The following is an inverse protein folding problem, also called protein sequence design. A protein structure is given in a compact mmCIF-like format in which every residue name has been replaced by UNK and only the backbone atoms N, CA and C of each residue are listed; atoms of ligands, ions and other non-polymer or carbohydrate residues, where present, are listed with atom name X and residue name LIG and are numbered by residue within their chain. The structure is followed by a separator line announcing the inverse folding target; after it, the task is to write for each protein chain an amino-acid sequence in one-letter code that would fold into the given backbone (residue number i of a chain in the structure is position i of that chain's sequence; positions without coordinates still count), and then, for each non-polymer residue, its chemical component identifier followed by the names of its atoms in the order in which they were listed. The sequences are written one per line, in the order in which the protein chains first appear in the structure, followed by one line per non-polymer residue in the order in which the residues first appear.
data_IF_598656271472
#
_entry.id   IF_598656271472
#
_cell.length_a   1.000
_cell.length_b   1.000
_cell.length_c   1.000
_cell.angle_alpha   90.00
_cell.angle_beta   90.00
_cell.angle_gamma   90.00
#
_symmetry.space_group_name_H-M   'P 1'
#
loop_
_entity.id
_entity.type
_entity.pdbx_description
1 polymer ?
#
# COMPACT_ATOMS: atom_id res chain seq x y z
N UNK A 1 4.38 -1.33 5.04
CA UNK A 1 4.12 0.56 5.03
C UNK A 1 4.35 0.22 6.06
N UNK A 2 6.26 1.10 6.63
CA UNK A 2 6.24 1.24 7.91
C UNK A 2 5.75 2.56 8.17
N UNK A 3 4.98 3.27 8.78
CA UNK A 3 4.55 4.37 8.97
C UNK A 3 5.58 5.00 9.56
N UNK A 4 6.08 6.44 8.59
CA UNK A 4 6.91 7.47 8.84
C UNK A 4 6.56 7.87 10.53
N UNK A 5 7.51 7.49 11.26
CA UNK A 5 7.53 8.49 12.42
C UNK A 5 7.95 9.87 12.24
N UNK A 6 7.63 10.66 11.80
CA UNK A 6 8.10 11.88 11.40
C UNK A 6 8.22 12.64 13.08
N UNK A 7 9.52 12.74 13.00
CA UNK A 7 10.05 13.37 14.46
C UNK A 7 10.87 14.62 14.38
N UNK A 8 10.82 15.23 15.15
CA UNK A 8 12.01 17.15 15.17
C UNK A 8 13.12 16.85 14.48
N UNK A 9 13.86 17.81 14.11
CA UNK A 9 15.70 17.87 13.77
C UNK A 9 16.21 17.59 14.97
N UNK A 10 17.24 16.28 15.05
CA UNK A 10 17.75 16.11 16.52
C UNK A 10 17.47 15.09 17.66
N UNK A 11 16.22 14.84 17.28
CA UNK A 11 16.05 13.80 17.92
C UNK A 11 15.86 12.26 17.36
N UNK A 12 16.96 11.77 18.88
CA UNK A 12 17.43 10.36 18.64
C UNK A 12 16.12 9.24 18.99
N UNK A 13 15.30 8.66 17.83
CA UNK A 13 14.45 7.76 18.27
C UNK A 13 14.64 6.11 17.65
N UNK A 14 15.02 5.61 18.82
CA UNK A 14 15.30 4.08 18.79
C UNK A 14 13.90 3.33 18.41
N UNK A 15 13.66 2.66 17.05
CA UNK A 15 12.22 1.93 16.91
C UNK A 15 12.80 0.51 17.09
N UNK A 16 12.16 -0.71 17.60
CA UNK A 16 12.13 -2.00 17.55
C UNK A 16 10.84 -2.11 16.60
N UNK A 17 11.15 -2.45 15.40
CA UNK A 17 9.99 -3.09 14.31
C UNK A 17 9.57 -4.91 15.37
N UNK A 18 8.03 -4.58 15.22
CA UNK A 18 7.41 -5.73 16.00
C UNK A 18 6.92 -6.72 14.94
N UNK A 19 6.05 -6.47 13.87
CA UNK A 19 5.58 -7.10 12.43
C UNK A 19 5.55 -5.89 11.44
N UNK A 20 5.09 -6.53 10.14
CA UNK A 20 4.42 -5.87 9.07
C UNK A 20 3.09 -6.64 9.08
N UNK A 21 2.17 -5.60 8.35
CA UNK A 21 0.98 -5.83 8.08
C UNK A 21 0.38 -6.01 6.63
N UNK A 22 1.70 -6.52 5.93
CA UNK A 22 1.06 -7.77 5.20
C UNK A 22 0.94 -8.93 5.27
N UNK A 23 0.38 -9.82 4.34
CA UNK A 23 0.01 -10.96 4.33
C UNK A 23 1.37 -11.89 4.42
N UNK A 24 2.57 -11.14 3.25
CA UNK A 24 3.59 -12.20 3.29
C UNK A 24 5.02 -11.22 3.85
N UNK A 25 5.38 -11.58 4.30
CA UNK A 25 6.83 -10.83 4.56
C UNK A 25 7.52 -10.03 3.53
N UNK A 26 7.87 -8.80 4.14
CA UNK A 26 8.05 -7.78 3.26
C UNK A 26 9.82 -8.17 3.12
N UNK A 27 9.89 -7.98 1.30
CA UNK A 27 12.12 -8.24 1.30
C UNK A 27 12.73 -7.14 1.87
N UNK A 28 12.05 -5.62 2.41
CA UNK A 28 13.11 -4.87 2.86
C UNK A 28 13.03 -5.14 4.57
N UNK A 29 12.16 -5.78 4.67
CA UNK A 29 12.42 -6.77 6.57
C UNK A 29 12.25 -8.01 6.69
N UNK A 30 13.13 -8.97 6.36
CA UNK A 30 12.66 -10.36 5.92
C UNK A 30 12.76 -10.74 7.40
N UNK A 31 13.28 -10.24 8.22
CA UNK A 31 13.37 -10.55 10.07
C UNK A 31 12.03 -10.43 10.52
N UNK A 32 11.54 -9.04 9.97
CA UNK A 32 10.16 -9.18 10.71
C UNK A 32 8.97 -10.59 10.52
N UNK A 33 8.36 -10.89 10.96
CA UNK A 33 7.25 -11.68 11.06
C UNK A 33 5.89 -10.86 10.58
N UNK A 34 4.49 -11.23 9.87
CA UNK A 34 3.72 -10.38 9.43
C UNK A 34 2.87 -10.39 11.09
N UNK A 35 1.90 -10.03 10.85
CA UNK A 35 0.79 -9.87 12.11
C UNK A 35 -0.38 -10.86 11.73
N UNK A 36 -0.09 -11.80 10.84
CA UNK A 36 -0.76 -12.90 10.58
C UNK A 36 0.08 -14.36 11.36
N UNK A 37 1.58 -14.12 11.25
CA UNK A 37 2.10 -15.16 11.92
C UNK A 37 2.31 -14.37 13.26
N UNK A 38 2.00 -13.45 13.39
CA UNK A 38 2.09 -12.68 15.41
C UNK A 38 0.54 -13.32 15.68
N UNK A 39 -0.23 -13.75 15.19
CA UNK A 39 -1.47 -14.63 15.61
C UNK A 39 -2.18 -13.46 15.09
N UNK A 40 -2.51 -12.22 14.62
CA UNK A 40 -3.65 -12.01 14.17
C UNK A 40 -4.38 -12.42 12.80
N UNK A 41 -5.11 -13.32 12.51
CA UNK A 41 -5.14 -14.37 11.85
C UNK A 41 -5.82 -13.01 10.70
N UNK A 42 -5.64 -13.08 9.44
CA UNK A 42 -5.94 -12.67 7.93
C UNK A 42 -6.33 -11.61 8.38
N UNK A 43 -5.50 -10.27 9.11
CA UNK A 43 -4.91 -9.24 9.36
C UNK A 43 -4.32 -8.63 8.40
N UNK A 44 -4.73 -7.57 7.80
CA UNK A 44 -4.00 -7.23 6.60
C UNK A 44 -4.44 -5.62 6.24
N UNK A 45 -2.95 -4.61 6.46
CA UNK A 45 -3.41 -3.14 6.13
C UNK A 45 -2.11 -2.44 5.42
N UNK A 46 -2.46 -2.52 4.17
CA UNK A 46 -1.76 -2.10 3.00
C UNK A 46 -1.70 -0.36 2.68
N UNK A 47 -0.59 0.23 3.10
CA UNK A 47 -0.93 1.82 2.15
C UNK A 47 -0.70 1.28 0.43
N UNK A 48 -1.76 2.12 0.16
CA UNK A 48 -1.46 2.15 -1.78
C UNK A 48 -1.75 3.59 -2.28
N UNK A 49 -1.04 3.80 -3.25
CA UNK A 49 -0.93 4.87 -3.69
C UNK A 49 -1.57 4.57 -5.29
N UNK A 50 -2.46 5.20 -6.19
CA UNK A 50 -3.13 5.61 -7.45
C UNK A 50 -2.95 5.99 -7.93
N UNK A 51 -2.95 6.13 -9.07
CA UNK A 51 -3.75 7.47 -10.32
C UNK A 51 -5.14 7.18 -10.76
N UNK A 52 -5.98 8.27 -10.78
CA UNK A 52 -7.00 8.38 -11.19
C UNK A 52 -7.36 9.05 -12.48
N UNK A 53 -8.44 9.00 -13.22
CA UNK A 53 -8.72 10.10 -14.33
C UNK A 53 -10.15 10.54 -14.03
N UNK A 54 -11.00 11.14 -14.70
CA UNK A 54 -11.90 11.77 -14.91
C UNK A 54 -13.09 10.84 -14.94
N UNK A 55 -14.31 10.93 -14.94
CA UNK A 55 -15.30 9.89 -15.62
C UNK A 55 -15.16 10.33 -16.88
N UNK A 56 -15.21 9.17 -17.72
CA UNK A 56 -15.69 9.22 -19.06
C UNK A 56 -14.45 9.39 -19.93
N UNK A 57 -13.15 8.93 -19.13
CA UNK A 57 -12.16 8.85 -19.66
C UNK A 57 -12.21 7.36 -20.82
N UNK A 58 -12.18 7.83 -22.13
CA UNK A 58 -11.93 6.51 -22.90
C UNK A 58 -10.84 5.31 -22.68
N UNK A 59 -11.58 4.33 -23.02
CA UNK A 59 -10.42 2.81 -21.92
C UNK A 59 -9.64 2.16 -22.67
N UNK A 60 -9.21 2.88 -23.88
CA UNK A 60 -7.56 2.89 -24.63
C UNK A 60 -7.09 3.55 -23.94
N UNK A 61 -7.50 4.72 -23.37
CA UNK A 61 -6.58 5.83 -22.51
C UNK A 61 -6.12 5.10 -21.61
N UNK A 62 -6.73 4.45 -20.19
CA UNK A 62 -7.26 4.11 -19.22
C UNK A 62 -6.15 2.48 -19.56
N UNK A 63 -6.32 2.01 -20.49
CA UNK A 63 -5.36 0.91 -20.87
C UNK A 63 -3.93 1.67 -21.26
N UNK A 64 -3.66 2.51 -21.91
CA UNK A 64 -2.63 2.82 -22.13
C UNK A 64 -1.59 3.36 -20.85
N UNK A 65 -2.60 3.88 -20.13
CA UNK A 65 -1.76 4.39 -18.75
C UNK A 65 -1.56 3.34 -17.42
N UNK A 66 -2.28 3.24 -17.85
CA UNK A 66 -1.85 1.76 -16.82
C UNK A 66 -0.95 0.75 -17.07
N UNK A 67 -0.66 0.54 -18.59
CA UNK A 67 0.37 -0.34 -19.35
C UNK A 67 1.83 0.81 -19.48
N UNK A 68 1.64 2.15 -19.08
CA UNK A 68 3.08 2.68 -19.25
C UNK A 68 3.42 2.97 -17.46
N UNK A 69 2.30 2.58 -16.65
CA UNK A 69 2.38 3.09 -15.26
C UNK A 69 3.34 1.31 -14.65
N UNK A 70 3.04 0.26 -15.59
CA UNK A 70 3.58 -0.94 -15.45
C UNK A 70 4.52 -1.30 -16.01
N UNK A 71 5.42 -0.46 -16.85
CA UNK A 71 6.52 -0.19 -17.49
C UNK A 71 7.40 0.78 -16.35
N UNK A 72 7.03 1.43 -15.81
CA UNK A 72 7.60 2.69 -14.86
C UNK A 72 7.98 1.99 -13.69
N UNK A 73 6.75 0.75 -13.06
CA UNK A 73 6.96 0.44 -12.01
C UNK A 73 8.34 -0.80 -11.96
N UNK A 74 8.62 -1.06 -13.15
CA UNK A 74 9.47 -2.16 -13.56
C UNK A 74 11.01 -1.92 -13.80
N UNK A 75 11.16 -0.27 -13.44
CA UNK A 75 12.19 0.48 -14.07
C UNK A 75 13.53 -0.09 -12.46
N UNK A 76 14.33 -0.28 -13.09
CA UNK A 76 15.37 -0.65 -11.36
C UNK A 76 15.39 0.78 -10.68
N UNK A 77 15.81 1.26 -11.23
CA UNK A 77 15.92 2.85 -10.73
C UNK A 77 15.31 3.59 -9.87
N UNK A 78 13.68 3.31 -10.54
CA UNK A 78 12.53 3.49 -9.83
C UNK A 78 12.54 2.50 -8.69
N UNK A 79 12.43 1.71 -8.76
CA UNK A 79 12.55 0.59 -7.61
C UNK A 79 13.56 0.91 -6.49
N UNK A 80 14.48 1.25 -6.84
CA UNK A 80 15.60 1.06 -5.56
C UNK A 80 15.53 2.17 -4.79
N UNK A 81 15.07 3.73 -5.64
CA UNK A 81 14.79 4.89 -5.37
C UNK A 81 13.50 4.84 -4.25
N UNK A 82 12.03 3.70 -4.31
CA UNK A 82 11.60 3.46 -3.72
C UNK A 82 11.83 2.89 -2.06
N UNK A 83 12.48 1.73 -2.72
CA UNK A 83 13.22 0.74 -1.44
C UNK A 83 13.88 1.83 -0.51
N UNK A 84 14.10 2.80 -0.87
CA UNK A 84 15.00 3.73 -0.07
C UNK A 84 13.98 4.61 1.47
N UNK A 85 13.03 4.68 0.32
CA UNK A 85 11.82 4.97 0.91
C UNK A 85 10.40 4.00 1.88
N UNK A 86 11.15 3.04 2.24
CA UNK A 86 10.84 1.39 2.57
C UNK A 86 9.05 1.35 1.62
N UNK A 87 9.18 1.73 0.49
CA UNK A 87 8.10 1.20 -0.77
C UNK A 87 8.21 0.78 -1.73
N UNK A 88 7.35 -0.55 -1.26
CA UNK A 88 7.76 -1.66 -2.74
C UNK A 88 6.27 -1.41 -3.92
N UNK A 89 6.96 -1.26 -4.53
CA UNK A 89 6.36 -0.95 -6.09
C UNK A 89 5.86 -2.13 -6.66
N UNK A 90 4.47 -2.26 -6.87
CA UNK A 90 3.15 -3.08 -7.65
C UNK A 90 2.58 -2.03 -8.56
N UNK A 91 2.45 -2.69 -9.81
CA UNK A 91 1.25 -2.47 -10.07
C UNK A 91 0.36 -3.13 -10.76
N UNK A 92 -1.20 -2.48 -10.81
CA UNK A 92 -2.37 -3.48 -11.40
C UNK A 92 -2.00 -4.16 -12.04
N UNK A 93 -2.78 -5.50 -12.67
CA UNK A 93 -2.70 -6.04 -14.16
C UNK A 93 -3.89 -5.37 -14.85
N UNK A 94 -5.02 -4.56 -14.88
CA UNK A 94 -5.43 -3.41 -15.24
C UNK A 94 -6.42 -2.66 -14.37
N UNK A 95 -6.96 -1.33 -14.94
CA UNK A 95 -7.34 -0.20 -14.56
C UNK A 95 -9.11 -1.05 -13.96
N UNK A 96 -9.35 -1.98 -13.77
CA UNK A 96 -11.00 -2.56 -13.83
C UNK A 96 -10.40 -3.51 -12.37
N UNK A 97 -9.03 -3.98 -12.07
CA UNK A 97 -8.31 -4.65 -11.06
C UNK A 97 -8.36 -4.03 -10.07
N UNK A 98 -7.63 -2.78 -10.31
CA UNK A 98 -8.03 -1.77 -9.04
C UNK A 98 -8.43 -1.32 -8.76
N UNK A 99 -9.76 -1.13 -9.58
CA UNK A 99 -10.75 -0.17 -9.15
C UNK A 99 -11.99 -1.82 -8.14
N UNK A 100 -11.61 -2.63 -8.72
CA UNK A 100 -12.20 -3.79 -7.78
C UNK A 100 -11.22 -3.79 -6.05
N UNK A 101 -10.28 -3.48 -6.39
CA UNK A 101 -9.59 -3.49 -5.05
C UNK A 101 -9.52 -2.47 -4.46
N UNK A 102 -9.73 -1.31 -5.15
CA UNK A 102 -10.26 0.30 -4.08
C UNK A 102 -11.55 -0.04 -3.33
N UNK A 103 -12.37 -0.95 -4.49
CA UNK A 103 -13.94 -1.31 -3.42
C UNK A 103 -14.03 -1.57 -2.57
N UNK A 104 -13.10 -3.13 -2.42
CA UNK A 104 -12.68 -3.84 -1.27
C UNK A 104 -12.29 -3.26 -0.26
N UNK A 105 -11.35 -2.89 -0.38
CA UNK A 105 -10.62 -1.66 0.83
C UNK A 105 -11.50 -1.06 1.57
N UNK A 106 -12.47 -0.15 0.58
CA UNK A 106 -13.55 0.22 0.85
C UNK A 106 -14.42 0.04 2.24
N UNK A 107 -14.94 -0.85 1.81
CA UNK A 107 -16.01 -1.65 2.17
C UNK A 107 -15.29 -2.59 3.59
N UNK A 108 -14.15 -3.00 3.47
CA UNK A 108 -13.19 -3.67 4.58
C UNK A 108 -13.01 -2.25 5.92
N UNK A 109 -12.56 -1.05 4.93
CA UNK A 109 -12.65 0.05 6.15
C UNK A 109 -13.56 0.85 6.89
N UNK A 110 -14.26 0.89 5.72
CA UNK A 110 -15.98 1.12 6.37
C UNK A 110 -16.35 0.34 7.10
N UNK A 111 -16.18 -1.16 7.39
CA UNK A 111 -16.93 -2.13 8.83
C UNK A 111 -15.73 -1.62 9.36
N UNK A 112 -14.75 -1.66 9.42
CA UNK A 112 -13.50 -1.41 10.65
C UNK A 112 -13.88 0.35 11.23
N UNK A 113 -13.90 1.32 10.51
CA UNK A 113 -14.42 2.24 11.14
C UNK A 113 -15.53 2.03 12.02
N UNK A 114 -16.95 1.41 11.63
CA UNK A 114 -17.97 1.18 12.25
C UNK A 114 -17.91 0.66 13.93
N UNK A 115 -17.04 -0.98 13.15
CA UNK A 115 -16.81 -1.49 14.76
C UNK A 115 -16.30 -0.32 15.71
N UNK A 116 -15.05 0.28 15.39
CA UNK A 116 -14.19 0.85 16.01
C UNK A 116 -14.94 2.32 16.45
N UNK A 117 -16.08 2.71 16.17
CA UNK A 117 -16.64 3.82 16.81
C UNK A 117 -16.58 5.04 16.06
N UNK A 118 -16.01 5.25 14.92
CA UNK A 118 -15.50 5.67 14.01
C UNK A 118 -16.98 6.57 13.45
N UNK A 119 -17.30 7.88 13.85
CA UNK A 119 -17.98 8.74 13.19
C UNK A 119 -17.78 9.78 12.37
N UNK A 120 -18.35 9.83 11.03
CA UNK A 120 -18.33 10.67 10.08
C UNK A 120 -19.02 12.13 10.57
N UNK A 121 -18.15 13.32 11.47
CA UNK A 121 -18.61 14.12 11.55
C UNK A 121 -18.70 15.12 10.51
#
# INVERSE_FOLDING_TARGET
TVNQLVVPAGTIVSLRGLAVTSLKRSPLFPDLPTTDEAGMKGFEDITFNGLVAPAGTPRDVLDRLNAEVAKAVAYPELKQRFIQFGVELAASSSPDAFMKYIQAEFVKKAKLAKEAGIRRD
#
